data_IF_502520086708
#
_entry.id   IF_502520086708
#
_cell.length_a   1.000
_cell.length_b   1.000
_cell.length_c   1.000
_cell.angle_alpha   90.00
_cell.angle_beta   90.00
_cell.angle_gamma   90.00
#
_symmetry.space_group_name_H-M   'P 1'
#
loop_
_entity.id
_entity.type
_entity.pdbx_description
1 polymer ?
#
# COMPACT_ATOMS: atom_id res chain seq x y z
N UNK A 1 -6.02 3.54 -5.27
CA UNK A 1 -6.95 3.04 -4.29
C UNK A 1 -7.44 1.93 -4.83
N UNK A 2 -7.92 1.18 -5.34
CA UNK A 2 -8.28 0.16 -6.21
C UNK A 2 -7.82 -0.92 -5.68
N UNK A 3 -6.43 -1.22 -5.88
CA UNK A 3 -5.64 -2.02 -5.84
C UNK A 3 -4.97 -1.64 -4.13
N UNK A 4 -5.05 -0.58 -3.48
CA UNK A 4 -4.85 -0.85 -1.78
C UNK A 4 -6.13 -1.17 -1.26
N UNK A 5 -7.32 -1.21 -1.89
CA UNK A 5 -8.83 -1.87 -1.05
C UNK A 5 -8.22 -3.26 -1.27
N UNK A 6 -8.18 -4.33 -2.68
CA UNK A 6 -7.79 -5.35 -2.92
C UNK A 6 -6.65 -5.77 -2.14
N UNK A 7 -5.75 -5.64 -2.07
CA UNK A 7 -4.45 -6.10 -0.90
C UNK A 7 -5.45 -6.23 0.60
N UNK A 8 -5.76 -4.69 0.96
CA UNK A 8 -5.56 -4.46 2.60
C UNK A 8 -7.04 -4.63 3.06
N UNK A 9 -8.41 -4.26 1.99
CA UNK A 9 -9.65 -4.36 2.42
C UNK A 9 -10.51 -5.67 2.04
N UNK A 10 -10.23 -6.04 1.09
CA UNK A 10 -10.50 -7.02 0.59
C UNK A 10 -9.38 -8.09 0.87
N UNK A 11 -8.33 -8.15 1.26
CA UNK A 11 -7.21 -9.22 1.45
C UNK A 11 -7.53 -10.09 0.33
N UNK A 12 -7.66 -9.99 -1.04
CA UNK A 12 -7.76 -10.63 -2.06
C UNK A 12 -6.03 -10.76 -2.68
N UNK A 13 -5.91 -12.40 -3.45
CA UNK A 13 -4.77 -12.09 -4.13
C UNK A 13 -5.63 -13.13 -5.62
N UNK A 14 -6.71 -12.93 -5.87
CA UNK A 14 -6.96 -12.83 -7.35
C UNK A 14 -7.31 -11.56 -8.11
N UNK A 15 -7.00 -11.45 -9.39
CA UNK A 15 -7.68 -10.31 -10.05
C UNK A 15 -8.39 -9.79 -10.30
N UNK A 16 -9.63 -10.76 -10.18
CA UNK A 16 -11.08 -10.71 -10.87
C UNK A 16 -11.74 -9.59 -9.61
N UNK A 17 -10.95 -9.44 -8.75
CA UNK A 17 -11.24 -8.98 -7.61
C UNK A 17 -11.21 -7.49 -7.67
N UNK A 18 -10.20 -7.08 -8.56
CA UNK A 18 -9.27 -5.69 -9.07
C UNK A 18 -10.06 -5.23 -10.42
N UNK A 19 -10.29 -3.91 -10.16
CA UNK A 19 -10.92 -3.13 -11.32
C UNK A 19 -9.36 -2.65 -12.52
N UNK A 20 -8.75 -3.27 -12.63
CA UNK A 20 -7.62 -2.35 -13.16
C UNK A 20 -6.33 -4.36 -13.90
N UNK A 21 -5.83 -4.30 -14.67
CA UNK A 21 -4.88 -4.98 -15.29
C UNK A 21 -3.63 -5.07 -15.29
N UNK A 22 -3.66 -3.99 -13.83
CA UNK A 22 -1.79 -3.95 -13.62
C UNK A 22 -1.12 -5.36 -13.46
N UNK A 23 -2.09 -6.34 -12.98
CA UNK A 23 -1.44 -7.74 -12.21
C UNK A 23 -1.70 -8.84 -13.61
N UNK A 24 -2.29 -8.54 -14.28
CA UNK A 24 -2.49 -9.40 -15.21
C UNK A 24 -1.37 -10.75 -15.55
N UNK A 25 -0.16 -10.01 -15.49
CA UNK A 25 1.32 -10.60 -16.03
C UNK A 25 1.54 -11.60 -15.12
N UNK A 26 1.30 -11.93 -13.78
CA UNK A 26 1.37 -12.33 -12.41
C UNK A 26 0.58 -13.55 -12.22
N UNK A 27 -0.85 -13.36 -12.79
CA UNK A 27 -2.01 -14.30 -13.03
C UNK A 27 -1.86 -15.88 -13.32
N UNK A 28 -2.46 -16.91 -12.09
CA UNK A 28 -2.32 -17.91 -12.97
C UNK A 28 -3.53 -17.74 -13.80
N UNK A 29 -4.06 -19.32 -14.53
CA UNK A 29 -5.02 -19.58 -15.09
C UNK A 29 -6.31 -19.33 -14.77
N UNK A 30 -6.34 -19.60 -13.16
CA UNK A 30 -7.43 -18.79 -12.26
C UNK A 30 -7.77 -17.60 -11.87
N UNK A 31 -7.24 -16.55 -12.14
CA UNK A 31 -6.50 -15.55 -12.34
C UNK A 31 -5.68 -15.34 -10.46
N UNK A 32 -5.62 -15.78 -9.98
CA UNK A 32 -5.02 -15.84 -8.70
C UNK A 32 -3.28 -15.40 -9.06
N UNK A 33 -2.54 -14.83 -8.04
CA UNK A 33 -1.26 -14.65 -7.63
C UNK A 33 -0.50 -15.01 -6.95
N UNK A 34 -1.79 -16.51 -6.79
CA UNK A 34 -0.56 -17.42 -5.37
C UNK A 34 -0.97 -17.09 -3.92
N UNK A 35 0.09 -17.33 -3.22
CA UNK A 35 -0.08 -17.16 -1.90
C UNK A 35 0.41 -15.55 -1.14
N UNK A 36 0.54 -14.78 -2.35
CA UNK A 36 0.53 -13.46 -1.97
C UNK A 36 0.12 -12.36 -1.54
N UNK A 37 0.57 -11.27 -1.32
CA UNK A 37 0.01 -10.00 -0.98
C UNK A 37 -0.88 -10.63 0.24
N UNK A 38 -2.57 -9.88 -0.28
CA UNK A 38 -3.88 -10.06 0.51
C UNK A 38 -3.84 -11.22 0.87
N UNK A 39 -3.53 -12.29 0.47
CA UNK A 39 -3.41 -13.91 0.67
C UNK A 39 -2.57 -13.99 2.19
N UNK A 40 -1.88 -13.17 2.30
CA UNK A 40 -0.97 -12.90 3.57
C UNK A 40 -1.53 -12.09 4.64
N UNK A 41 -2.28 -11.20 4.34
CA UNK A 41 -3.40 -10.31 5.53
C UNK A 41 -4.76 -10.89 5.49
N UNK A 42 -4.99 -12.22 5.29
CA UNK A 42 -6.08 -12.33 5.43
C UNK A 42 -5.88 -14.07 6.83
N UNK A 43 -4.61 -14.49 6.14
CA UNK A 43 -4.45 -15.45 7.48
C UNK A 43 -4.69 -14.71 9.07
N UNK A 44 -5.56 -15.85 9.88
CA UNK A 44 -5.52 -15.61 11.33
C UNK A 44 -4.21 -16.02 11.96
N UNK A 45 -4.02 -15.43 12.96
CA UNK A 45 -3.58 -15.77 14.07
C UNK A 45 -4.32 -15.52 15.36
N UNK A 46 -3.12 -16.49 16.11
CA UNK A 46 -3.90 -16.72 17.57
C UNK A 46 -2.88 -15.97 18.36
N UNK A 47 -3.86 -14.87 19.46
CA UNK A 47 -2.97 -13.66 20.16
C UNK A 47 -4.02 -13.98 21.57
N UNK A 48 -3.09 -13.39 22.41
CA UNK A 48 -4.43 -13.42 24.07
C UNK A 48 -5.63 -12.94 23.86
N UNK A 49 -5.93 -11.63 23.00
CA UNK A 49 -6.95 -11.27 22.66
C UNK A 49 -7.59 -11.43 21.72
N UNK A 50 -7.64 -12.55 21.29
CA UNK A 50 -8.42 -13.45 20.13
C UNK A 50 -7.66 -13.89 18.96
N UNK A 51 -8.70 -14.37 17.96
CA UNK A 51 -7.73 -14.63 16.72
C UNK A 51 -8.08 -13.51 15.82
N UNK A 52 -6.97 -12.88 14.92
CA UNK A 52 -7.30 -11.72 14.23
C UNK A 52 -6.26 -12.31 12.79
N UNK A 53 -6.29 -11.56 11.93
CA UNK A 53 -5.97 -11.69 10.41
C UNK A 53 -4.73 -10.53 10.81
N UNK A 54 -3.77 -10.22 10.22
CA UNK A 54 -3.04 -8.71 10.46
C UNK A 54 -3.23 -7.60 10.52
N UNK A 55 -4.17 -6.90 9.42
CA UNK A 55 -5.44 -5.86 9.25
C UNK A 55 -6.04 -5.85 10.85
N UNK A 56 -6.90 -6.90 10.84
CA UNK A 56 -7.46 -7.06 11.73
C UNK A 56 -6.92 -6.30 13.48
N UNK A 57 -5.70 -7.02 13.64
CA UNK A 57 -4.91 -6.51 14.82
C UNK A 57 -4.67 -5.55 14.56
N UNK A 58 -3.81 -4.76 13.34
CA UNK A 58 -3.68 -3.56 13.44
C UNK A 58 -4.68 -2.53 14.04
N UNK A 59 -5.96 -3.06 13.66
CA UNK A 59 -6.52 -1.98 14.10
C UNK A 59 -7.52 -1.96 15.73
N UNK A 60 -7.58 -3.42 16.28
CA UNK A 60 -7.61 -3.42 17.45
C UNK A 60 -6.65 -2.71 18.20
N UNK A 61 -4.91 -3.03 17.64
CA UNK A 61 -3.48 -2.34 18.13
C UNK A 61 -3.86 -1.17 18.44
N UNK A 62 -3.96 -0.32 17.54
CA UNK A 62 -4.44 0.84 17.34
C UNK A 62 -5.66 1.81 18.06
N UNK A 63 -6.95 0.96 18.52
CA UNK A 63 -7.72 1.25 19.67
C UNK A 63 -7.39 0.84 20.81
N UNK A 64 -6.65 0.25 20.99
CA UNK A 64 -6.79 -0.61 22.57
C UNK A 64 -5.60 -0.43 23.37
N UNK A 65 -4.41 -0.53 22.65
CA UNK A 65 -2.86 -0.20 22.67
C UNK A 65 -2.09 0.25 21.60
N UNK A 66 -2.56 1.76 21.54
CA UNK A 66 -1.81 2.53 20.63
C UNK A 66 -0.73 2.58 20.54
N UNK A 67 0.27 2.65 22.00
CA UNK A 67 1.48 2.90 22.29
C UNK A 67 2.10 1.52 22.29
N UNK A 68 1.45 0.60 21.29
CA UNK A 68 2.51 -0.64 21.29
C UNK A 68 3.14 -0.50 20.33
N UNK A 69 4.52 -1.51 20.80
CA UNK A 69 5.67 -1.03 19.70
C UNK A 69 5.94 -2.54 18.78
N UNK A 70 4.57 -2.82 18.74
CA UNK A 70 4.45 -4.27 17.87
C UNK A 70 3.48 -4.59 17.09
N UNK A 71 2.66 -3.36 16.63
CA UNK A 71 1.92 -3.17 15.36
C UNK A 71 2.50 -3.15 14.06
N UNK A 72 2.46 -4.03 13.63
CA UNK A 72 3.21 -4.42 12.12
C UNK A 72 2.59 -5.66 11.61
N UNK A 73 2.74 -5.46 9.84
CA UNK A 73 2.16 -6.41 9.26
C UNK A 73 3.32 -6.51 8.40
N UNK A 74 3.27 -8.25 7.80
CA UNK A 74 4.21 -8.70 7.35
C UNK A 74 4.07 -9.41 6.24
N UNK A 75 4.02 -9.28 4.81
CA UNK A 75 3.73 -10.21 3.61
C UNK A 75 4.72 -11.14 3.32
N UNK A 76 6.42 -11.41 3.89
CA UNK A 76 6.99 -11.51 3.50
C UNK A 76 7.10 -13.21 4.37
N UNK A 77 6.18 -13.91 4.26
CA UNK A 77 6.10 -15.20 4.47
C UNK A 77 7.04 -16.22 4.04
N UNK A 78 7.94 -17.18 4.62
CA UNK A 78 9.50 -17.75 3.78
C UNK A 78 8.42 -19.38 3.54
N UNK A 79 7.50 -19.34 4.31
CA UNK A 79 6.91 -21.22 4.34
C UNK A 79 5.82 -21.15 2.71
N UNK A 80 5.17 -20.26 2.22
CA UNK A 80 4.90 -19.63 0.96
C UNK A 80 5.84 -19.07 0.10
N UNK A 81 6.61 -18.58 -0.23
CA UNK A 81 7.41 -18.13 -0.98
C UNK A 81 7.52 -19.32 -2.39
N UNK A 82 7.50 -20.40 -2.13
CA UNK A 82 7.50 -21.47 -3.26
C UNK A 82 5.79 -21.19 -3.79
N UNK A 83 4.85 -20.73 -3.18
CA UNK A 83 3.77 -20.78 -3.92
C UNK A 83 2.95 -19.04 -4.44
N UNK A 84 4.14 -17.98 -4.48
CA UNK A 84 3.75 -16.86 -5.21
C UNK A 84 4.44 -16.58 -6.26
N UNK A 85 3.53 -16.16 -6.88
CA UNK A 85 4.02 -16.11 -8.44
C UNK A 85 4.48 -14.62 -8.12
N UNK A 86 4.53 -13.59 -7.66
CA UNK A 86 5.16 -12.29 -7.02
C UNK A 86 5.28 -12.47 -5.55
N UNK A 87 6.76 -12.00 -5.06
CA UNK A 87 7.11 -11.44 -3.94
C UNK A 87 6.71 -10.54 -3.88
N UNK A 88 6.29 -9.71 -2.61
CA UNK A 88 6.02 -8.51 -2.17
C UNK A 88 7.16 -7.69 -2.10
N UNK A 89 7.44 -6.79 -2.75
CA UNK A 89 7.81 -5.64 -3.15
C UNK A 89 8.00 -4.73 -1.62
N UNK A 90 6.60 -3.86 -1.63
CA UNK A 90 6.51 -3.37 0.16
C UNK A 90 6.20 -4.50 0.55
N UNK A 91 7.26 -5.29 1.26
CA UNK A 91 6.76 -5.99 2.51
C UNK A 91 5.78 -5.75 3.61
N UNK A 92 6.68 -5.19 4.33
CA UNK A 92 6.28 -4.69 5.56
C UNK A 92 5.70 -3.14 6.21
N UNK A 93 4.96 -2.85 7.10
CA UNK A 93 4.45 -1.63 7.64
C UNK A 93 4.53 -2.10 9.46
N UNK A 94 5.47 -0.86 9.96
CA UNK A 94 5.31 -0.61 11.23
C UNK A 94 4.57 0.15 11.18
N UNK A 95 3.64 0.76 12.82
CA UNK A 95 2.99 1.34 13.22
C UNK A 95 3.26 2.21 14.37
N UNK A 96 3.30 3.32 14.28
CA UNK A 96 3.52 3.58 15.62
C UNK A 96 2.74 4.94 15.86
N UNK A 97 1.99 5.07 17.36
CA UNK A 97 1.64 6.32 17.65
C UNK A 97 2.48 7.27 18.49
N UNK A 98 2.36 8.29 18.17
CA UNK A 98 3.42 9.51 19.36
C UNK A 98 2.22 10.30 19.20
N UNK A 99 2.03 11.11 20.48
CA UNK A 99 0.82 12.15 21.12
C UNK A 99 -0.75 11.57 20.51
N UNK A 100 -1.10 11.97 19.42
CA UNK A 100 -2.17 11.91 18.83
C UNK A 100 -2.11 11.06 17.71
N UNK A 101 -0.52 11.54 16.62
CA UNK A 101 0.06 10.98 15.26
C UNK A 101 0.13 9.51 14.97
N UNK A 102 -0.55 9.33 14.16
CA UNK A 102 0.32 7.61 13.76
C UNK A 102 1.10 7.77 12.67
N UNK A 103 2.13 7.35 13.00
CA UNK A 103 3.29 7.69 12.03
C UNK A 103 3.41 5.55 11.77
N UNK A 104 4.16 5.51 10.56
CA UNK A 104 4.10 4.18 9.41
C UNK A 104 5.37 3.92 9.11
N UNK A 105 6.14 2.78 9.06
CA UNK A 105 7.54 2.78 8.14
C UNK A 105 6.57 1.53 7.36
N UNK A 106 7.11 1.84 6.05
CA UNK A 106 7.02 1.29 5.14
C UNK A 106 8.82 0.76 4.99
N UNK A 107 8.65 -0.97 4.53
CA UNK A 107 9.76 -1.08 4.18
C UNK A 107 9.31 -1.77 2.61
N UNK A 108 10.58 -1.80 1.70
CA UNK A 108 10.19 -1.83 0.24
C UNK A 108 11.47 -2.55 -0.03
N UNK A 109 11.92 -3.79 -0.33
CA UNK A 109 13.07 -4.79 -0.96
C UNK A 109 13.35 -4.07 -2.11
N UNK A 110 12.65 -3.61 -3.12
CA UNK A 110 13.16 -3.50 -4.27
C UNK A 110 12.21 -1.98 -4.77
N UNK A 111 12.46 -1.27 -5.51
CA UNK A 111 11.65 -0.41 -6.22
C UNK A 111 12.42 0.50 -7.73
N UNK A 112 11.36 -0.10 -8.52
CA UNK A 112 11.53 0.55 -10.05
C UNK A 112 10.83 1.96 -9.75
N UNK A 113 11.76 2.90 -9.40
CA UNK A 113 11.80 4.37 -9.58
C UNK A 113 10.95 5.16 -10.09
N UNK A 114 10.64 5.02 -11.50
CA UNK A 114 9.94 5.33 -12.67
C UNK A 114 8.74 5.30 -12.67
N UNK A 115 8.25 3.72 -12.60
CA UNK A 115 7.27 3.25 -12.83
C UNK A 115 6.03 2.76 -12.04
N UNK A 116 6.62 2.56 -10.65
CA UNK A 116 6.20 2.08 -9.36
C UNK A 116 6.18 3.02 -8.00
N UNK A 117 7.27 3.97 -7.90
CA UNK A 117 7.81 4.67 -6.68
C UNK A 117 6.62 5.72 -6.12
N UNK A 118 5.74 6.31 -7.28
CA UNK A 118 4.99 7.39 -6.42
C UNK A 118 3.77 6.47 -6.27
N UNK A 119 3.51 5.36 -7.63
CA UNK A 119 2.19 4.37 -6.71
C UNK A 119 2.07 3.98 -5.56
N UNK A 120 3.56 4.02 -4.86
CA UNK A 120 3.43 2.78 -3.48
C UNK A 120 3.17 4.26 -2.87
N UNK A 121 4.57 5.21 -3.19
CA UNK A 121 4.22 6.58 -2.16
C UNK A 121 2.64 6.59 -1.72
N UNK A 122 1.62 7.05 -2.70
CA UNK A 122 0.55 7.41 -2.54
C UNK A 122 0.10 6.24 -2.38
N UNK A 123 -0.09 4.94 -2.21
CA UNK A 123 -0.78 4.10 -2.21
C UNK A 123 -0.27 3.54 0.00
N UNK A 124 0.74 3.81 -0.18
CA UNK A 124 0.57 3.64 1.44
C UNK A 124 0.55 5.14 2.50
N UNK A 125 0.84 5.87 1.83
CA UNK A 125 0.12 7.18 2.23
C UNK A 125 -1.59 7.43 2.65
N UNK A 126 -2.09 6.88 1.65
CA UNK A 126 -3.18 6.72 1.61
C UNK A 126 -3.96 6.08 2.82
N UNK A 127 -3.36 4.61 2.87
CA UNK A 127 -3.10 3.35 4.15
C UNK A 127 -3.58 4.49 5.62
N UNK A 128 -2.08 5.13 5.81
CA UNK A 128 -1.75 5.64 6.78
C UNK A 128 -3.34 6.37 7.40
N UNK A 129 -3.82 7.11 5.92
CA UNK A 129 -4.70 8.17 6.45
C UNK A 129 -6.20 7.42 6.82
N UNK A 130 -6.33 6.42 6.05
CA UNK A 130 -7.80 5.71 6.57
C UNK A 130 -7.40 4.67 7.83
N UNK A 131 -6.07 4.33 8.22
CA UNK A 131 -6.31 3.82 9.86
C UNK A 131 -6.27 4.65 10.53
N UNK A 132 -5.45 6.26 10.18
CA UNK A 132 -5.89 7.32 11.24
C UNK A 132 -7.08 8.04 11.55
N UNK A 133 -7.82 7.53 10.67
CA UNK A 133 -9.49 8.31 10.64
C UNK A 133 -10.32 7.28 11.33
N UNK A 134 -10.08 6.10 10.99
CA UNK A 134 -11.48 5.03 11.61
C UNK A 134 -10.45 4.67 13.20
N UNK A 135 -9.32 4.80 13.58
CA UNK A 135 -9.16 4.91 14.85
C UNK A 135 -8.89 6.78 15.83
N UNK A 136 -9.38 7.20 15.30
CA UNK A 136 -9.67 8.68 16.07
C UNK A 136 -8.52 9.20 15.73
N UNK A 137 -7.50 9.29 14.93
CA UNK A 137 -5.67 9.68 15.16
C UNK A 137 -5.85 10.46 13.95
N UNK A 138 -4.57 11.46 14.82
CA UNK A 138 -4.60 12.02 13.19
C UNK A 138 -3.39 11.78 12.70
N UNK A 139 -2.58 12.31 11.32
CA UNK A 139 -1.99 11.54 10.87
C UNK A 139 -0.79 12.04 10.71
N UNK A 140 0.31 11.46 10.98
CA UNK A 140 1.84 11.39 11.26
C UNK A 140 2.63 11.28 10.47
N UNK A 141 3.78 10.99 10.36
CA UNK A 141 5.27 10.82 9.30
C UNK A 141 5.02 9.19 8.61
N UNK A 142 4.84 8.85 7.38
CA UNK A 142 5.16 7.96 6.44
C UNK A 142 7.03 8.05 6.22
N UNK A 143 7.10 6.74 7.03
CA UNK A 143 9.28 6.61 6.21
C UNK A 143 9.40 5.97 5.39
N UNK A 144 9.25 6.01 4.25
CA UNK A 144 9.72 4.91 3.33
C UNK A 144 11.05 4.18 2.93
N UNK A 145 11.17 3.19 3.56
CA UNK A 145 12.79 2.67 3.53
C UNK A 145 12.54 1.84 2.36
N UNK A 146 13.46 1.99 1.45
CA UNK A 146 14.01 1.21 -0.04
C UNK A 146 14.87 0.72 0.57
N UNK A 147 15.36 -0.53 -0.26
CA UNK A 147 16.49 -1.45 -0.12
C UNK A 147 17.04 -1.23 -1.46
N UNK A 148 16.64 -1.09 -2.50
CA UNK A 148 16.74 -1.53 -4.01
C UNK A 148 16.41 -0.66 -4.68
N UNK A 149 16.74 0.50 -4.78
CA UNK A 149 16.24 1.61 -5.45
C UNK A 149 16.48 1.78 -6.93
N UNK A 150 16.01 1.67 -7.95
CA UNK A 150 16.77 1.40 -9.35
C UNK A 150 15.56 2.17 -10.74
N UNK A 151 16.45 2.18 -11.36
CA UNK A 151 15.89 2.54 -12.90
C UNK A 151 16.34 1.50 -13.92
N UNK A 152 16.01 0.88 -14.94
CA UNK A 152 16.39 0.57 -15.58
C UNK A 152 16.80 1.72 -16.76
N UNK A 153 17.72 0.88 -17.86
CA UNK A 153 19.20 1.69 -18.53
C UNK A 153 18.25 2.42 -19.87
N UNK A 154 17.00 1.78 -20.23
CA UNK A 154 15.91 2.05 -21.12
C UNK A 154 15.10 2.84 -20.84
N UNK A 155 15.13 3.36 -19.04
CA UNK A 155 14.15 4.20 -18.28
C UNK A 155 15.18 5.84 -18.51
N UNK A 156 16.46 5.62 -18.83
CA UNK A 156 17.11 6.87 -18.34
C UNK A 156 17.07 8.08 -19.32
N UNK A 157 16.76 8.14 -20.53
CA UNK A 157 16.33 8.96 -21.22
C UNK A 157 14.78 9.31 -20.33
N UNK A 158 13.71 8.96 -20.16
CA UNK A 158 12.43 9.77 -19.92
C UNK A 158 12.96 9.92 -18.04
N UNK A 159 13.29 8.97 -17.56
CA UNK A 159 13.99 9.80 -15.93
C UNK A 159 14.33 11.57 -16.06
N UNK A 160 15.23 11.70 -17.03
CA UNK A 160 16.03 12.76 -17.54
C UNK A 160 15.16 13.98 -18.46
N UNK A 161 14.07 13.77 -18.92
CA UNK A 161 13.01 14.46 -19.11
C UNK A 161 11.60 14.84 -18.21
N UNK A 162 11.39 14.00 -17.27
CA UNK A 162 10.94 13.88 -16.25
C UNK A 162 11.58 15.22 -14.95
N UNK A 163 12.75 14.85 -14.71
CA UNK A 163 13.12 15.71 -13.64
C UNK A 163 13.32 17.12 -13.69
N UNK A 164 13.06 17.32 -15.45
CA UNK A 164 13.54 19.18 -15.98
C UNK A 164 12.11 19.27 -15.86
N UNK A 165 11.12 18.98 -15.67
CA UNK A 165 9.66 19.59 -15.76
C UNK A 165 9.51 20.34 -14.43
N UNK A 166 8.92 20.94 -14.89
CA UNK A 166 8.18 21.65 -13.72
C UNK A 166 7.10 21.25 -12.63
N UNK A 167 7.68 21.09 -10.99
CA UNK A 167 6.78 20.43 -10.14
C UNK A 167 5.77 21.78 -9.72
N UNK A 168 4.26 21.22 -9.58
CA UNK A 168 3.00 21.54 -8.96
C UNK A 168 3.49 21.38 -7.77
N UNK A 169 2.27 22.45 -6.94
CA UNK A 169 1.95 22.56 -4.95
C UNK A 169 1.38 21.04 -5.70
N UNK A 170 2.16 20.16 -4.35
CA UNK A 170 0.98 19.11 -3.78
C UNK A 170 -0.59 19.32 -3.65
N UNK A 171 -1.64 18.35 -4.25
CA UNK A 171 -2.74 18.29 -3.85
C UNK A 171 -3.29 17.86 -2.40
N UNK A 172 -4.47 18.45 -2.41
CA UNK A 172 -5.37 18.26 -1.07
C UNK A 172 -6.01 16.75 -1.06
N UNK A 173 -5.32 15.97 -0.29
CA UNK A 173 -6.54 14.74 -0.22
C UNK A 173 -7.89 14.95 0.60
N UNK A 174 -8.46 14.59 -0.12
CA UNK A 174 -10.19 14.61 0.83
C UNK A 174 -10.77 13.21 0.90
N UNK A 175 -11.15 12.98 1.94
CA UNK A 175 -11.78 11.45 2.37
C UNK A 175 -12.78 11.71 2.70
N UNK A 176 -13.85 10.79 2.46
CA UNK A 176 -15.27 10.89 3.47
C UNK A 176 -15.18 10.76 5.03
N UNK A 177 -14.98 11.53 5.63
CA UNK A 177 -15.51 12.17 7.24
C UNK A 177 -16.13 11.15 7.65
N UNK A 178 -17.46 10.37 6.82
CA UNK A 178 -18.50 9.38 7.53
C UNK A 178 -17.80 8.04 8.21
N UNK A 179 -17.49 7.87 7.02
CA UNK A 179 -16.38 6.42 7.01
C UNK A 179 -15.65 6.45 8.53
N UNK A 180 -16.29 5.56 9.34
CA UNK A 180 -15.79 5.15 10.18
C UNK A 180 -15.21 3.82 10.80
N UNK A 181 -15.60 2.60 9.71
CA UNK A 181 -15.04 1.59 9.77
C UNK A 181 -13.96 1.25 8.60
N UNK A 182 -12.86 0.61 8.41
CA UNK A 182 -11.58 0.52 7.76
C UNK A 182 -12.26 -0.28 6.07
N UNK A 183 -12.99 -1.60 6.66
CA UNK A 183 -14.04 -2.25 5.38
C UNK A 183 -14.98 -1.57 5.09
N UNK A 184 -15.59 0.19 5.23
CA UNK A 184 -16.38 0.67 4.77
C UNK A 184 -16.12 1.55 3.72
N UNK A 185 -14.60 1.84 3.60
CA UNK A 185 -14.36 2.65 2.32
C UNK A 185 -14.41 2.18 0.88
N UNK A 186 -14.53 3.20 0.12
CA UNK A 186 -14.79 2.84 -1.59
C UNK A 186 -13.75 3.94 -2.20
N UNK A 187 -13.68 3.46 -3.65
CA UNK A 187 -12.70 4.37 -4.27
C UNK A 187 -13.40 5.92 -4.25
N UNK A 188 -15.04 5.63 -4.43
CA UNK A 188 -15.34 7.16 -4.31
C UNK A 188 -15.71 7.76 -2.84
N UNK A 189 -14.68 7.50 -2.27
CA UNK A 189 -15.00 8.15 -0.92
C UNK A 189 -13.35 8.96 -0.73
N UNK A 190 -12.50 9.01 -1.46
CA UNK A 190 -11.01 9.69 -2.20
C UNK A 190 -11.39 10.54 -3.22
N UNK A 191 -10.99 11.81 -3.07
CA UNK A 191 -10.69 13.13 -3.94
C UNK A 191 -9.37 13.67 -3.45
N UNK A 192 -8.76 14.53 -4.51
CA UNK A 192 -7.81 15.08 -4.70
C UNK A 192 -8.13 16.56 -5.13
N UNK A 193 -8.09 17.61 -4.53
CA UNK A 193 -8.34 18.57 -4.67
C UNK A 193 -6.94 19.54 -5.16
N UNK A 194 -7.25 20.38 -6.53
CA UNK A 194 -6.05 21.23 -6.76
C UNK A 194 -5.17 20.57 -7.45
N UNK A 195 -5.25 18.74 -7.76
CA UNK A 195 -4.16 18.11 -8.79
C UNK A 195 -3.97 18.93 -9.74
N UNK A 196 -2.76 19.44 -9.76
CA UNK A 196 -2.11 19.61 -11.31
C UNK A 196 -1.03 18.56 -11.46
N UNK A 197 -0.87 18.28 -12.68
CA UNK A 197 -0.13 17.26 -13.46
C UNK A 197 0.71 18.08 -14.71
N UNK A 198 1.68 17.35 -14.88
CA UNK A 198 2.17 17.68 -16.60
C UNK A 198 1.98 16.50 -17.26
N UNK A 199 1.86 16.82 -18.62
CA UNK A 199 2.01 15.65 -19.63
C UNK A 199 1.81 14.51 -19.31
N UNK A 200 1.12 13.36 -19.70
CA UNK A 200 1.44 12.17 -19.19
C UNK A 200 2.20 11.30 -20.32
N UNK A 201 3.05 10.78 -19.48
CA UNK A 201 4.59 10.04 -19.94
C UNK A 201 3.61 8.29 -20.06
N UNK A 202 3.72 7.74 -21.63
CA UNK A 202 2.88 7.41 -22.15
C UNK A 202 3.77 6.27 -22.51
N UNK A 203 3.23 4.99 -22.51
CA UNK A 203 3.99 3.34 -23.15
C UNK A 203 5.41 3.14 -22.04
N UNK A 204 5.56 3.27 -21.11
CA UNK A 204 6.78 3.35 -20.53
C UNK A 204 6.78 1.49 -20.30
N UNK A 205 8.21 1.13 -20.89
CA UNK A 205 8.08 -0.72 -20.73
C UNK A 205 7.90 -1.04 -19.44
N UNK A 206 7.71 -1.76 -18.36
CA UNK A 206 7.28 -2.45 -17.55
C UNK A 206 8.23 -3.86 -17.50
N UNK A 207 9.37 -4.04 -16.67
CA UNK A 207 9.65 -5.82 -16.38
C UNK A 207 8.83 -6.53 -16.13
N UNK A 208 9.14 -7.63 -16.34
CA UNK A 208 8.10 -8.80 -15.89
C UNK A 208 8.75 -9.68 -15.41
#
# INVERSE_FOLDING_TARGET
>A
IDELLWIWQKKSNNIKDLNSRIWDSWADENGSIGKAYGYQLRIKHKYPEGEFDQVDRVLYDLKHNPYSRRIIVNMYNHNDLHAMNLYPCAYSMTFNVTGRKLNAILNQRSQDVLVANNWNVVQYSILVHMLAQVSNLEVGELVHVIADAHIYDRHIPLVNELIRRKPYPAPKLIINPEKKNFYDFRVEDFRLENYQYGEPMKNIPVAI
#
